data_IF_511502896705
#
_entry.id   IF_511502896705
#
_cell.length_a   1.000
_cell.length_b   1.000
_cell.length_c   1.000
_cell.angle_alpha   90.00
_cell.angle_beta   90.00
_cell.angle_gamma   90.00
#
_symmetry.space_group_name_H-M   'P 1'
#
loop_
_entity.id
_entity.type
_entity.pdbx_description
1 polymer ?
#
# COMPACT_ATOMS: atom_id res chain seq x y z
N UNK A 1 -2.32 -23.73 1.12
CA UNK A 1 -1.35 -22.79 1.39
C UNK A 1 -0.90 -21.76 0.51
N UNK A 2 -1.00 -20.99 -0.23
CA UNK A 2 0.10 -20.11 -1.28
C UNK A 2 1.43 -20.60 -1.11
N UNK A 3 1.86 -21.53 -2.67
CA UNK A 3 3.18 -21.53 -2.81
C UNK A 3 4.08 -20.41 -3.82
N UNK A 4 4.24 -19.48 -2.46
CA UNK A 4 5.35 -18.05 -2.85
C UNK A 4 6.77 -18.23 -3.01
N UNK A 5 7.11 -17.96 -3.91
CA UNK A 5 9.05 -17.63 -3.99
C UNK A 5 9.12 -16.67 -2.91
N UNK A 6 10.82 -17.01 -2.27
CA UNK A 6 11.32 -16.41 -1.23
C UNK A 6 12.40 -15.32 -2.11
N UNK A 7 12.27 -13.77 -1.95
CA UNK A 7 12.93 -13.00 -2.48
C UNK A 7 14.93 -13.18 -1.56
N UNK A 8 15.34 -13.75 -2.46
CA UNK A 8 16.85 -13.36 -1.66
C UNK A 8 18.06 -12.68 -2.39
N UNK A 9 18.26 -11.63 -1.17
CA UNK A 9 19.39 -10.46 -1.21
C UNK A 9 20.44 -11.08 -1.99
N UNK A 10 21.02 -10.16 -3.00
CA UNK A 10 22.31 -10.54 -3.90
C UNK A 10 23.45 -10.13 -2.81
N UNK A 11 24.11 -10.83 -2.96
CA UNK A 11 25.61 -10.60 -1.84
C UNK A 11 26.56 -8.76 -1.38
N UNK A 12 26.04 -8.29 -3.00
CA UNK A 12 26.17 -7.04 -3.55
C UNK A 12 25.38 -5.91 -2.78
N UNK A 13 24.55 -6.31 -2.02
CA UNK A 13 22.99 -5.49 -1.16
C UNK A 13 23.23 -5.89 -0.06
N UNK A 14 24.32 -6.96 0.73
CA UNK A 14 23.84 -7.43 1.76
C UNK A 14 24.43 -6.38 3.08
N UNK A 15 25.51 -5.70 2.98
CA UNK A 15 26.18 -4.27 3.70
C UNK A 15 25.10 -3.23 3.30
N UNK A 16 24.34 -3.09 2.71
CA UNK A 16 23.33 -1.78 2.57
C UNK A 16 21.81 -2.47 3.97
N UNK A 17 22.18 -1.78 4.93
CA UNK A 17 20.97 -1.97 6.00
C UNK A 17 19.81 -1.17 5.36
N UNK A 18 19.59 -0.31 4.79
CA UNK A 18 18.37 0.00 3.87
C UNK A 18 18.28 -1.05 2.73
N UNK A 19 18.60 -1.46 2.16
CA UNK A 19 18.14 -2.17 1.46
C UNK A 19 17.66 -3.63 2.00
N UNK A 20 18.70 -4.26 2.78
CA UNK A 20 18.36 -5.36 3.64
C UNK A 20 17.06 -5.00 4.39
N UNK A 21 16.75 -3.68 5.33
CA UNK A 21 15.66 -3.56 5.57
C UNK A 21 14.28 -3.78 4.84
N UNK A 22 14.22 -3.47 3.50
CA UNK A 22 13.52 -3.63 2.19
C UNK A 22 12.97 -4.63 2.04
N UNK A 23 13.84 -5.47 1.99
CA UNK A 23 13.45 -6.89 1.68
C UNK A 23 13.15 -7.97 2.74
N UNK A 24 13.72 -7.82 3.75
CA UNK A 24 13.43 -8.23 5.20
C UNK A 24 11.57 -7.87 5.42
N UNK A 25 11.24 -6.48 5.24
CA UNK A 25 9.81 -6.13 5.10
C UNK A 25 8.95 -6.69 3.47
N UNK A 26 9.68 -6.96 2.51
CA UNK A 26 9.29 -7.46 1.67
C UNK A 26 9.02 -8.94 1.56
N UNK A 27 9.63 -9.85 2.09
CA UNK A 27 10.00 -10.74 2.63
C UNK A 27 8.40 -11.56 3.91
N UNK A 28 8.42 -10.26 4.49
CA UNK A 28 7.52 -10.77 5.92
C UNK A 28 6.18 -10.42 5.33
N UNK A 29 6.04 -9.68 3.99
CA UNK A 29 4.76 -9.48 3.32
C UNK A 29 4.10 -10.79 2.45
N UNK A 30 5.32 -11.67 2.20
CA UNK A 30 5.18 -13.12 1.27
C UNK A 30 4.70 -13.53 2.23
N UNK A 31 5.37 -13.94 3.21
CA UNK A 31 5.28 -14.73 4.25
C UNK A 31 3.69 -14.42 5.21
N UNK A 32 3.06 -13.57 4.99
CA UNK A 32 1.53 -13.12 5.34
C UNK A 32 0.58 -13.73 4.25
N UNK A 33 1.22 -13.39 3.04
CA UNK A 33 0.29 -13.60 1.67
C UNK A 33 0.14 -15.05 1.86
N UNK A 34 1.43 -16.05 2.19
CA UNK A 34 1.13 -17.39 1.99
C UNK A 34 0.23 -18.19 3.30
N UNK A 35 -0.26 -17.25 4.30
CA UNK A 35 -0.90 -17.71 5.33
C UNK A 35 -2.58 -17.38 4.95
N UNK A 36 -2.34 -16.62 3.63
CA UNK A 36 -3.88 -16.51 3.12
C UNK A 36 -4.18 -17.61 2.13
N UNK A 37 -5.28 -17.64 1.40
CA UNK A 37 -6.44 -18.61 0.39
C UNK A 37 -6.13 -17.51 -0.79
N UNK A 38 -4.84 -17.47 -1.83
CA UNK A 38 -5.31 -16.83 -3.19
C UNK A 38 -5.26 -17.18 -4.13
N UNK A 39 -6.11 -16.86 -5.25
CA UNK A 39 -6.07 -17.20 -6.05
C UNK A 39 -4.71 -17.70 -7.40
N UNK A 40 -4.74 -18.79 -8.23
CA UNK A 40 -3.58 -19.13 -8.28
C UNK A 40 -3.21 -18.01 -9.42
N UNK A 41 -4.05 -17.39 -10.04
CA UNK A 41 -3.38 -16.37 -10.97
C UNK A 41 -2.69 -15.13 -10.05
N UNK A 42 -2.96 -14.73 -9.01
CA UNK A 42 -2.37 -14.13 -7.95
C UNK A 42 -1.00 -14.40 -7.62
N UNK A 43 -1.30 -16.03 -7.34
CA UNK A 43 0.53 -15.96 -7.23
C UNK A 43 1.26 -16.03 -8.12
N UNK A 44 0.73 -16.64 -9.10
CA UNK A 44 1.70 -16.24 -10.51
C UNK A 44 2.33 -15.20 -10.85
N UNK A 45 1.47 -14.37 -10.60
CA UNK A 45 1.93 -12.37 -10.47
C UNK A 45 2.79 -12.16 -9.42
N UNK A 46 2.48 -12.75 -8.30
CA UNK A 46 3.92 -12.79 -6.73
C UNK A 46 4.87 -13.35 -7.17
N UNK A 47 4.91 -14.64 -7.76
CA UNK A 47 5.76 -15.60 -8.46
C UNK A 47 6.80 -14.66 -9.26
N UNK A 48 6.15 -14.24 -10.18
CA UNK A 48 6.99 -13.68 -11.25
C UNK A 48 7.55 -12.27 -10.62
N UNK A 49 6.93 -11.52 -10.25
CA UNK A 49 7.30 -9.93 -9.63
C UNK A 49 8.60 -10.60 -8.59
N UNK A 50 8.76 -12.00 -8.17
CA UNK A 50 9.85 -12.09 -7.15
C UNK A 50 11.09 -12.83 -8.02
N UNK A 51 10.65 -13.41 -9.23
CA UNK A 51 11.43 -14.10 -9.88
C UNK A 51 12.35 -12.87 -10.89
N UNK A 52 11.74 -11.77 -11.21
CA UNK A 52 12.39 -10.45 -11.74
C UNK A 52 13.54 -9.42 -10.51
N UNK A 53 12.75 -9.67 -9.34
CA UNK A 53 13.98 -9.21 -8.23
C UNK A 53 14.83 -9.89 -7.88
N UNK A 54 14.88 -11.65 -7.79
CA UNK A 54 15.79 -12.48 -8.05
C UNK A 54 16.44 -12.36 -8.79
N UNK A 55 16.00 -11.79 -10.14
CA UNK A 55 17.23 -11.87 -11.60
C UNK A 55 17.92 -10.69 -11.32
N UNK A 56 17.27 -9.36 -11.01
CA UNK A 56 18.22 -7.96 -10.88
C UNK A 56 19.44 -7.96 -10.56
N UNK A 57 20.19 -7.83 -11.96
CA UNK A 57 21.99 -7.12 -11.56
C UNK A 57 22.07 -5.54 -11.30
N UNK A 58 20.93 -5.08 -10.76
CA UNK A 58 21.19 -3.54 -10.91
C UNK A 58 21.69 -3.35 -9.68
N UNK A 59 21.78 -2.01 -9.80
CA UNK A 59 22.61 -1.34 -8.24
C UNK A 59 21.75 -1.05 -7.41
N UNK A 60 21.84 -0.52 -6.61
CA UNK A 60 21.12 -0.77 -4.72
C UNK A 60 20.07 0.10 -5.23
N UNK A 61 19.74 1.63 -5.74
CA UNK A 61 19.20 2.30 -5.72
C UNK A 61 17.62 1.94 -7.27
N UNK A 62 18.10 1.10 -8.06
CA UNK A 62 17.56 0.72 -9.19
C UNK A 62 16.74 -0.15 -8.65
N UNK A 63 17.51 -1.01 -7.88
CA UNK A 63 16.85 -2.48 -7.01
C UNK A 63 15.77 -2.11 -6.39
N UNK A 64 15.74 -1.25 -5.20
CA UNK A 64 15.38 -0.52 -4.58
C UNK A 64 13.64 -0.07 -4.62
N UNK A 65 14.29 0.86 -5.96
CA UNK A 65 13.06 1.78 -6.82
C UNK A 65 11.74 0.22 -7.27
N UNK A 66 12.70 -0.49 -7.99
CA UNK A 66 12.32 -1.60 -8.47
C UNK A 66 11.25 -2.70 -7.17
N UNK A 67 12.09 -2.42 -6.29
CA UNK A 67 11.22 -3.70 -5.19
C UNK A 67 10.09 -2.64 -4.47
N UNK A 68 10.72 -1.38 -4.38
CA UNK A 68 9.26 -0.62 -4.03
C UNK A 68 7.69 -0.74 -5.04
N UNK A 69 8.13 -1.06 -5.96
CA UNK A 69 7.27 -0.46 -7.41
C UNK A 69 6.60 -2.01 -7.28
N UNK A 70 6.98 -3.11 -6.76
CA UNK A 70 6.84 -4.47 -7.48
C UNK A 70 5.92 -4.91 -5.84
N UNK A 71 6.64 -4.36 -4.56
CA UNK A 71 5.97 -4.26 -3.46
C UNK A 71 4.52 -3.56 -3.71
N UNK A 72 4.40 -2.44 -4.21
CA UNK A 72 2.94 -1.66 -4.25
C UNK A 72 2.46 -2.33 -5.17
N UNK A 73 2.98 -2.94 -6.78
CA UNK A 73 1.55 -3.37 -7.12
C UNK A 73 1.27 -4.89 -6.79
N UNK A 74 1.73 -5.59 -5.66
CA UNK A 74 1.39 -6.76 -5.04
C UNK A 74 0.65 -6.38 -4.19
N UNK A 75 0.46 -5.53 -3.57
CA UNK A 75 -0.69 -5.00 -2.41
C UNK A 75 -2.03 -4.55 -3.49
N UNK A 76 -1.91 -4.11 -4.25
CA UNK A 76 -2.54 -3.18 -5.28
C UNK A 76 -3.66 -4.72 -5.92
N UNK A 77 -2.95 -5.41 -6.28
CA UNK A 77 -3.53 -6.81 -7.25
C UNK A 77 -4.01 -7.74 -5.86
N UNK A 78 -3.47 -8.03 -4.70
CA UNK A 78 -4.24 -8.27 -3.49
C UNK A 78 -5.49 -7.53 -3.10
N UNK A 79 -5.17 -6.51 -2.84
CA UNK A 79 -6.39 -5.50 -2.14
C UNK A 79 -7.73 -5.93 -3.51
N UNK A 80 -7.28 -5.92 -5.04
CA UNK A 80 -8.50 -5.68 -5.70
C UNK A 80 -8.95 -6.96 -5.86
N UNK A 81 -8.18 -8.16 -5.91
CA UNK A 81 -8.81 -9.74 -6.45
C UNK A 81 -9.71 -9.86 -5.03
N UNK A 82 -8.95 -9.80 -3.73
CA UNK A 82 -9.02 -10.84 -2.49
C UNK A 82 -9.66 -9.81 -1.47
N UNK A 83 -9.57 -8.70 -1.49
CA UNK A 83 -9.47 -7.27 -0.43
C UNK A 83 -8.49 -7.68 0.59
N UNK A 84 -7.62 -8.21 0.08
CA UNK A 84 -6.14 -8.09 1.05
C UNK A 84 -5.78 -7.49 1.24
N UNK A 85 -5.30 -6.67 2.60
CA UNK A 85 -4.92 -5.89 2.77
C UNK A 85 -3.79 -5.63 4.15
N UNK A 86 -2.67 -4.92 3.96
CA UNK A 86 -1.72 -4.24 4.94
C UNK A 86 -2.35 -3.30 6.04
N UNK A 87 -1.97 -3.59 7.21
CA UNK A 87 -2.23 -2.52 8.52
C UNK A 87 -2.58 -1.45 7.69
N UNK A 88 -3.51 -0.51 8.05
CA UNK A 88 -3.66 1.08 7.67
C UNK A 88 -3.38 1.21 6.57
N UNK A 89 -3.46 0.44 5.71
CA UNK A 89 -3.78 0.75 3.97
C UNK A 89 -4.74 1.58 3.46
N UNK A 90 -5.97 1.20 4.22
CA UNK A 90 -7.24 2.51 3.55
C UNK A 90 -7.20 3.62 4.47
N UNK A 91 -6.86 3.65 5.66
CA UNK A 91 -6.24 5.10 6.15
C UNK A 91 -5.42 5.98 5.34
N UNK A 92 -4.29 5.23 4.86
CA UNK A 92 -3.15 6.14 4.03
C UNK A 92 -3.58 6.29 2.55
N UNK A 93 -4.53 5.36 2.15
CA UNK A 93 -5.30 5.66 0.65
C UNK A 93 -6.07 6.51 0.76
N UNK A 94 -7.33 6.77 1.83
CA UNK A 94 -8.43 7.33 2.20
C UNK A 94 -7.92 9.41 2.72
N UNK A 95 -6.70 9.45 3.01
CA UNK A 95 -6.11 10.56 3.29
C UNK A 95 -5.76 11.15 2.41
N UNK A 96 -5.37 10.90 0.94
CA UNK A 96 -5.14 11.66 -0.40
C UNK A 96 -6.81 11.27 -0.96
N UNK A 97 -7.12 10.67 -0.93
CA UNK A 97 -8.33 10.33 -1.34
C UNK A 97 -9.89 11.22 -0.85
N UNK A 98 -9.70 11.30 0.16
CA UNK A 98 -10.61 12.36 0.76
C UNK A 98 -10.58 13.64 0.89
N UNK A 99 -9.39 14.59 0.32
CA UNK A 99 -8.65 15.63 -0.45
C UNK A 99 -9.43 15.78 -1.31
N UNK A 100 -9.37 15.06 -2.50
CA UNK A 100 -9.84 15.03 -4.05
C UNK A 100 -11.34 14.98 -3.60
N UNK A 101 -12.14 14.08 -3.24
CA UNK A 101 -13.67 13.57 -3.11
C UNK A 101 -14.35 14.72 -2.19
N UNK A 102 -13.65 14.61 -1.77
CA UNK A 102 -14.94 16.04 -0.63
C UNK A 102 -14.04 17.36 -0.20
N UNK A 103 -12.30 17.64 -0.06
CA UNK A 103 -11.79 18.71 0.49
C UNK A 103 -12.24 19.77 -1.00
N UNK A 104 -11.20 19.56 -1.26
CA UNK A 104 -11.67 20.39 -2.94
C UNK A 104 -13.16 21.12 -3.10
N UNK A 105 -14.19 19.70 -3.24
CA UNK A 105 -15.47 20.09 -3.62
C UNK A 105 -16.00 20.95 -2.74
N UNK A 106 -15.94 20.36 -1.39
CA UNK A 106 -16.51 21.05 -0.26
C UNK A 106 -15.86 22.62 -0.06
N UNK A 107 -14.54 22.72 -0.07
CA UNK A 107 -14.08 23.77 -0.38
C UNK A 107 -14.87 25.08 -1.05
N UNK A 108 -14.97 24.37 -2.47
CA UNK A 108 -15.46 25.32 -3.33
C UNK A 108 -16.95 25.46 -3.11
N UNK A 109 -17.56 24.55 -2.43
CA UNK A 109 -18.99 25.12 -2.11
C UNK A 109 -19.40 25.51 -1.29
N UNK A 110 -18.36 25.94 -0.19
CA UNK A 110 -18.63 26.87 1.33
C UNK A 110 -17.83 28.00 0.60
N UNK A 111 -16.71 28.56 -0.13
CA UNK A 111 -16.69 29.46 -0.69
C UNK A 111 -17.71 30.01 -1.33
N UNK A 112 -18.20 29.41 -2.18
CA UNK A 112 -19.10 29.94 -3.24
C UNK A 112 -20.64 30.26 -2.12
N UNK A 113 -20.81 29.49 -1.27
CA UNK A 113 -22.23 29.69 -0.98
C UNK A 113 -21.72 31.21 0.41
N UNK A 114 -20.94 30.87 0.85
CA UNK A 114 -20.44 31.92 1.87
C UNK A 114 -19.67 33.87 0.90
N UNK A 115 -19.61 33.85 -0.24
CA UNK A 115 -19.38 34.98 -1.04
C UNK A 115 -18.12 35.26 -0.30
N UNK A 116 -16.90 34.02 0.14
CA UNK A 116 -15.80 34.35 0.64
C UNK A 116 -14.76 33.10 -0.23
N UNK A 117 -13.72 33.57 -0.45
CA UNK A 117 -13.06 32.68 -1.02
C UNK A 117 -12.11 32.23 -0.05
N UNK A 118 -11.80 32.54 1.25
CA UNK A 118 -11.00 32.53 2.62
C UNK A 118 -11.69 30.92 2.38
N UNK A 119 -13.04 30.28 2.59
CA UNK A 119 -13.94 29.25 3.02
C UNK A 119 -13.27 28.29 2.35
N UNK A 120 -13.04 28.44 1.43
CA UNK A 120 -12.36 27.03 0.22
C UNK A 120 -10.81 26.49 1.39
N UNK A 121 -10.57 26.79 2.20
CA UNK A 121 -9.17 26.79 2.69
C UNK A 121 -9.96 25.57 3.87
N UNK A 122 -11.18 26.05 4.10
CA UNK A 122 -11.85 25.03 5.09
C UNK A 122 -12.05 23.29 4.22
N UNK A 123 -12.15 23.51 3.25
CA UNK A 123 -12.06 22.58 2.52
C UNK A 123 -11.57 21.04 3.18
N UNK A 124 -9.91 21.63 2.73
CA UNK A 124 -8.76 20.97 2.88
C UNK A 124 -9.06 19.86 4.34
N UNK A 125 -9.18 20.56 5.40
CA UNK A 125 -9.16 20.33 6.76
C UNK A 125 -10.35 18.89 7.12
N UNK A 126 -11.64 19.68 6.31
CA UNK A 126 -12.91 18.52 6.63
C UNK A 126 -12.85 17.60 5.76
N UNK A 127 -12.35 17.55 4.17
CA UNK A 127 -11.83 16.40 3.60
C UNK A 127 -11.13 15.40 4.11
N UNK A 128 -9.84 15.95 4.91
CA UNK A 128 -8.87 15.21 5.36
C UNK A 128 -10.00 14.29 6.94
N UNK A 129 -10.20 14.90 7.21
CA UNK A 129 -11.54 14.76 8.62
C UNK A 129 -12.37 13.51 7.86
N UNK A 130 -12.98 13.61 6.90
CA UNK A 130 -13.86 13.08 6.08
C UNK A 130 -13.01 11.60 5.79
N UNK A 131 -12.01 11.76 5.32
CA UNK A 131 -11.17 10.74 4.54
C UNK A 131 -10.48 9.63 5.12
N UNK A 132 -10.06 10.43 6.55
CA UNK A 132 -9.59 9.78 7.56
C UNK A 132 -10.19 9.16 8.34
N UNK A 133 -11.66 9.14 8.59
CA UNK A 133 -12.79 8.35 9.15
C UNK A 133 -13.19 7.02 8.16
N UNK A 134 -13.48 7.25 6.99
CA UNK A 134 -13.46 6.10 6.26
C UNK A 134 -12.44 5.58 5.97
N UNK A 135 -11.57 5.55 5.81
CA UNK A 135 -9.93 4.97 5.82
C UNK A 135 -9.81 4.15 7.12
N UNK A 136 -10.17 4.81 8.30
CA UNK A 136 -10.41 3.91 9.53
C UNK A 136 -11.41 2.91 9.61
N UNK A 137 -12.76 3.31 9.29
CA UNK A 137 -13.57 1.97 9.38
C UNK A 137 -13.57 1.18 8.10
N UNK A 138 -12.78 1.01 6.89
CA UNK A 138 -12.41 0.05 5.93
C UNK A 138 -11.08 -0.70 7.06
N UNK A 139 -10.04 -0.23 7.09
CA UNK A 139 -8.97 -1.18 7.99
C UNK A 139 -9.86 -1.65 9.05
N UNK A 140 -10.83 -1.30 9.86
CA UNK A 140 -11.29 -1.95 11.08
C UNK A 140 -12.06 -3.06 10.41
N UNK A 141 -13.12 -3.06 8.96
CA UNK A 141 -14.09 -3.90 8.51
C UNK A 141 -12.77 -5.29 7.95
N UNK A 142 -11.62 -4.83 7.19
CA UNK A 142 -11.29 -5.79 6.96
C UNK A 142 -10.39 -6.53 7.90
N UNK A 143 -10.20 -5.58 8.97
CA UNK A 143 -9.30 -6.85 10.44
C UNK A 143 -10.52 -7.75 10.62
N UNK A 144 -11.63 -6.93 11.53
CA UNK A 144 -12.64 -7.78 11.39
C UNK A 144 -13.36 -9.40 10.58
N UNK A 145 -13.14 -9.13 8.99
CA UNK A 145 -13.26 -9.98 8.58
C UNK A 145 -11.78 -11.16 8.04
N UNK A 146 -10.72 -10.94 8.90
CA UNK A 146 -9.79 -11.49 9.14
C UNK A 146 -8.93 -11.41 7.59
N UNK A 147 -9.20 -9.81 6.91
CA UNK A 147 -8.39 -10.43 5.50
C UNK A 147 -7.19 -8.84 5.39
N UNK A 148 -6.80 -8.72 6.89
CA UNK A 148 -5.64 -7.12 7.12
C UNK A 148 -4.96 -8.19 7.48
N UNK A 149 -3.83 -8.40 6.83
CA UNK A 149 -2.08 -8.54 7.27
C UNK A 149 -1.51 -8.38 8.34
N UNK A 150 -0.74 -8.96 8.98
CA UNK A 150 -0.02 -8.57 10.14
C UNK A 150 1.00 -7.85 10.28
N UNK A 151 1.15 -7.34 8.85
CA UNK A 151 2.43 -5.87 8.61
C UNK A 151 1.78 -4.52 8.37
N UNK A 152 2.33 -3.85 8.83
CA UNK A 152 1.99 -2.51 8.45
C UNK A 152 3.77 -1.98 7.29
N UNK A 153 3.42 -1.40 6.05
CA UNK A 153 4.22 -1.01 5.25
C UNK A 153 4.66 -0.02 5.35
N UNK A 154 5.87 0.58 5.36
CA UNK A 154 6.74 1.51 5.51
C UNK A 154 6.80 2.24 3.61
N UNK A 155 6.02 3.62 4.25
CA UNK A 155 6.25 4.61 2.89
C UNK A 155 5.68 3.90 1.77
N UNK A 156 4.66 5.25 0.98
CA UNK A 156 4.68 4.86 -0.57
C UNK A 156 5.82 5.72 -1.42
#
# INVERSE_FOLDING_TARGET
MAELSELKLHEQLKDDSQTVAAVNEFNTLLQELRKKNLSGSVEREINRAVRELNASTDGKTTFNKLLKQRRFAIVRLVEKEHKIVPKGYYRKLWLSLGMAAFGLPLGVAFGTALHNTAYIALGLPLGLAIGSGIGRRMDKKAAEEGRQLNIELKGK
#
